data_IF_432930875520
#
_entry.id   IF_432930875520
#
_cell.length_a   1.000
_cell.length_b   1.000
_cell.length_c   1.000
_cell.angle_alpha   90.00
_cell.angle_beta   90.00
_cell.angle_gamma   90.00
#
_symmetry.space_group_name_H-M   'P 1'
#
loop_
_entity.id
_entity.type
_entity.pdbx_description
1 polymer ?
#
# COMPACT_ATOMS: atom_id res chain seq x y z
N UNK A 1 9.27 -8.71 10.44
CA UNK A 1 9.77 -8.11 10.33
C UNK A 1 8.90 -6.08 9.92
N UNK A 2 9.64 -5.64 9.84
CA UNK A 2 9.09 -4.26 9.95
C UNK A 2 9.38 -3.55 8.39
N UNK A 3 8.15 -2.75 7.90
CA UNK A 3 8.36 -2.19 6.67
C UNK A 3 7.59 -0.63 7.31
N UNK A 4 8.38 0.30 6.46
CA UNK A 4 7.60 1.55 6.37
C UNK A 4 7.72 2.40 5.48
N UNK A 5 6.39 2.69 4.88
CA UNK A 5 6.23 3.44 3.49
C UNK A 5 6.09 4.84 3.98
N UNK A 6 6.89 6.08 3.24
CA UNK A 6 6.93 7.08 2.93
C UNK A 6 6.98 7.43 1.75
N UNK A 7 6.54 8.43 1.76
CA UNK A 7 6.25 9.65 0.58
C UNK A 7 7.35 10.55 -0.33
N UNK A 8 7.72 10.04 -1.21
CA UNK A 8 8.95 11.32 -1.59
C UNK A 8 8.96 12.20 -2.69
N UNK A 9 7.58 12.23 -2.48
CA UNK A 9 7.28 13.41 -4.05
C UNK A 9 6.35 14.42 -3.61
N UNK A 10 6.38 15.57 -3.50
CA UNK A 10 5.43 16.91 -3.75
C UNK A 10 4.03 16.58 -4.21
N UNK A 11 4.38 16.23 -5.43
CA UNK A 11 2.83 16.07 -6.52
C UNK A 11 1.50 15.19 -5.88
N UNK A 12 0.56 16.17 -5.45
CA UNK A 12 -0.47 16.03 -4.32
C UNK A 12 -1.19 14.66 -5.10
N UNK A 13 -1.08 14.44 -6.64
CA UNK A 13 -2.17 13.65 -7.42
C UNK A 13 -2.32 12.30 -6.82
N UNK A 14 -3.24 11.56 -7.48
CA UNK A 14 -3.43 9.91 -7.26
C UNK A 14 -2.62 9.10 -7.58
N UNK A 15 -3.56 7.63 -7.56
CA UNK A 15 -2.32 6.84 -7.80
C UNK A 15 -2.44 5.74 -9.25
N UNK A 16 -1.42 6.17 -9.95
CA UNK A 16 -1.25 5.69 -11.52
C UNK A 16 -0.33 4.93 -11.57
N UNK A 17 -0.34 3.55 -12.28
CA UNK A 17 0.44 2.42 -13.13
C UNK A 17 0.45 2.42 -14.55
N UNK A 18 1.66 2.77 -15.10
CA UNK A 18 1.37 2.15 -16.43
C UNK A 18 1.83 0.72 -16.48
N UNK A 19 0.80 0.52 -17.84
CA UNK A 19 0.55 -0.94 -18.40
C UNK A 19 1.08 -1.24 -19.79
N UNK A 20 1.60 -1.67 -19.67
CA UNK A 20 2.08 -2.38 -21.36
C UNK A 20 0.07 -2.89 -22.03
N UNK A 21 0.28 -2.39 -22.92
CA UNK A 21 -0.89 -2.44 -23.76
C UNK A 21 -2.31 -1.83 -23.59
N UNK A 22 -2.10 -0.97 -22.26
CA UNK A 22 -3.79 -0.19 -22.11
C UNK A 22 -3.19 1.22 -22.62
N UNK A 23 -4.65 1.41 -23.26
CA UNK A 23 -4.58 2.67 -24.02
C UNK A 23 -4.29 4.21 -22.72
N UNK A 24 -4.67 3.58 -21.59
CA UNK A 24 -4.49 4.97 -20.84
C UNK A 24 -4.00 4.48 -19.44
N UNK A 25 -3.46 5.41 -18.54
CA UNK A 25 -3.20 4.91 -16.82
C UNK A 25 -3.83 4.59 -16.17
N UNK A 26 -3.81 3.26 -15.31
CA UNK A 26 -4.84 2.69 -14.80
C UNK A 26 -4.48 3.14 -13.11
N UNK A 27 -6.12 3.95 -12.62
CA UNK A 27 -5.90 4.16 -11.34
C UNK A 27 -6.50 3.32 -10.34
N UNK A 28 -5.47 3.69 -9.43
CA UNK A 28 -5.89 3.15 -8.22
C UNK A 28 -6.75 3.83 -6.90
N UNK A 29 -7.08 2.89 -6.27
CA UNK A 29 -7.14 3.97 -4.92
C UNK A 29 -6.58 4.23 -3.33
N UNK A 30 -5.33 3.58 -4.00
CA UNK A 30 -4.44 3.38 -2.33
C UNK A 30 -3.02 3.61 -3.28
N UNK A 31 -2.09 4.09 -2.39
CA UNK A 31 -0.81 3.99 -2.38
C UNK A 31 -0.05 2.58 -2.03
N UNK A 32 -0.56 1.83 -1.17
CA UNK A 32 -0.77 0.99 -0.65
C UNK A 32 0.16 -0.51 -1.71
N UNK A 33 -0.29 -1.36 -1.33
CA UNK A 33 -0.15 -2.99 -2.12
C UNK A 33 -0.94 -3.13 -3.16
N UNK A 34 -1.03 -3.20 -4.07
CA UNK A 34 -1.88 -3.47 -5.50
C UNK A 34 -1.39 -4.84 -5.65
N UNK A 35 -2.92 -5.51 -5.53
CA UNK A 35 -2.90 -6.92 -5.96
C UNK A 35 -3.54 -7.58 -7.16
N UNK A 36 -3.22 -8.17 -8.07
CA UNK A 36 -3.91 -8.30 -9.50
C UNK A 36 -3.27 -10.17 -10.30
N UNK A 37 -3.51 -10.81 -10.84
CA UNK A 37 -3.59 -11.92 -11.08
C UNK A 37 -2.35 -12.31 -10.16
N UNK A 38 -2.98 -12.75 -8.79
CA UNK A 38 -2.32 -13.26 -7.44
C UNK A 38 -2.74 -14.72 -7.03
N UNK A 39 -1.41 -15.65 -6.45
CA UNK A 39 -2.34 -16.91 -6.64
C UNK A 39 -0.80 -17.19 -5.27
N UNK A 40 -1.91 -17.72 -4.20
CA UNK A 40 -0.78 -18.08 -3.05
C UNK A 40 0.12 -17.14 -2.31
N UNK A 41 -0.45 -15.70 -2.27
CA UNK A 41 0.32 -15.33 -1.86
C UNK A 41 0.36 -15.75 0.07
N UNK A 42 1.38 -15.26 0.90
CA UNK A 42 1.65 -15.48 1.69
C UNK A 42 2.47 -14.59 3.16
N UNK A 43 1.88 -14.01 4.19
CA UNK A 43 2.42 -13.08 4.52
C UNK A 43 2.90 -13.51 6.13
N UNK A 44 3.48 -13.26 6.66
CA UNK A 44 3.74 -13.28 7.93
C UNK A 44 4.59 -12.55 8.97
N UNK A 45 4.09 -12.61 9.74
CA UNK A 45 5.00 -11.58 10.91
C UNK A 45 4.96 -10.05 10.57
N UNK A 46 4.24 -9.59 9.86
CA UNK A 46 4.93 -8.41 9.03
C UNK A 46 4.17 -6.75 9.94
N UNK A 47 4.92 -6.14 10.35
CA UNK A 47 4.11 -4.36 11.09
C UNK A 47 4.40 -3.81 9.51
N UNK A 48 3.62 -3.64 8.68
CA UNK A 48 3.46 -2.38 8.06
C UNK A 48 3.20 -0.91 8.26
N UNK A 49 4.25 0.15 8.36
CA UNK A 49 4.15 1.52 8.56
C UNK A 49 4.05 2.21 7.59
N UNK A 50 3.22 3.47 7.58
CA UNK A 50 2.87 4.21 7.23
C UNK A 50 3.02 5.74 7.43
N UNK A 51 4.42 6.53 7.16
CA UNK A 51 4.84 7.74 7.49
C UNK A 51 3.22 8.78 7.16
N UNK A 52 2.82 9.18 8.71
CA UNK A 52 2.28 10.65 8.43
C UNK A 52 2.09 11.24 7.66
N UNK A 53 1.25 11.11 6.55
CA UNK A 53 0.82 12.18 5.58
C UNK A 53 -0.92 12.74 5.57
N UNK A 54 -1.06 13.30 4.79
CA UNK A 54 -2.51 14.42 4.94
C UNK A 54 -3.11 14.36 3.80
N UNK A 55 -2.51 13.33 2.57
CA UNK A 55 -3.53 12.81 2.00
C UNK A 55 -4.59 11.42 2.00
N UNK A 56 -5.20 11.98 1.50
CA UNK A 56 -6.34 10.78 1.47
C UNK A 56 -5.81 9.32 0.98
N UNK A 57 -6.44 8.47 1.32
CA UNK A 57 -6.02 6.74 1.02
C UNK A 57 -4.55 6.46 1.02
N UNK A 58 -3.68 7.29 1.64
CA UNK A 58 -2.23 7.28 1.41
C UNK A 58 -2.18 5.84 2.28
N UNK A 59 -2.90 5.73 3.94
CA UNK A 59 -2.55 4.64 4.45
C UNK A 59 -2.98 3.74 4.76
N UNK A 60 -4.29 3.29 3.03
CA UNK A 60 -4.75 2.19 3.01
C UNK A 60 -3.87 0.96 2.23
N UNK A 61 -3.59 0.11 3.02
CA UNK A 61 -2.39 -0.76 2.97
C UNK A 61 -2.39 -1.58 1.83
N UNK A 62 -3.38 -2.00 1.31
CA UNK A 62 -3.73 -3.51 0.66
C UNK A 62 -4.85 -3.12 -0.74
N UNK A 63 -4.82 -2.91 -1.93
CA UNK A 63 -5.99 -2.88 -2.82
C UNK A 63 -6.03 -4.43 -3.65
N UNK A 64 -6.95 -4.85 -3.94
CA UNK A 64 -7.40 -6.51 -4.23
C UNK A 64 -8.24 -6.15 -5.60
N UNK A 65 -8.13 -6.72 -6.63
CA UNK A 65 -8.95 -7.14 -7.73
C UNK A 65 -9.47 -8.52 -7.49
N UNK A 66 -10.67 -8.63 -6.93
CA UNK A 66 -11.05 -9.90 -5.79
C UNK A 66 -10.92 -10.98 -7.23
N UNK A 67 -11.15 -10.52 -8.06
CA UNK A 67 -11.70 -11.82 -9.42
C UNK A 67 -10.24 -12.57 -9.90
N UNK A 68 -8.90 -11.99 -9.91
CA UNK A 68 -8.35 -12.31 -9.74
C UNK A 68 -6.76 -12.57 -8.62
N UNK A 69 -7.30 -12.53 -7.60
CA UNK A 69 -6.87 -12.73 -6.54
C UNK A 69 -7.21 -14.00 -5.25
N UNK A 70 -6.62 -14.78 -5.47
CA UNK A 70 -6.77 -16.34 -4.97
C UNK A 70 -5.81 -16.72 -3.78
N UNK A 71 -6.35 -17.62 -2.92
CA UNK A 71 -5.40 -18.21 -1.97
C UNK A 71 -4.19 -17.10 -1.10
N UNK A 72 -5.46 -15.97 -0.50
CA UNK A 72 -4.36 -14.90 0.65
C UNK A 72 -4.37 -15.69 2.36
N UNK A 73 -2.93 -15.73 2.18
CA UNK A 73 -2.99 -15.94 4.13
C UNK A 73 -2.30 -14.81 4.27
N UNK A 74 -2.76 -14.28 5.39
CA UNK A 74 -2.05 -12.93 6.62
C UNK A 74 -2.10 -13.69 7.72
N UNK A 75 -0.83 -13.74 8.78
CA UNK A 75 -0.76 -14.40 9.90
C UNK A 75 0.20 -13.12 10.67
N UNK A 76 -0.71 -13.03 11.46
CA UNK A 76 0.33 -11.41 12.69
C UNK A 76 0.87 -10.49 11.75
N UNK A 77 -0.52 -9.64 10.59
CA UNK A 77 -0.08 -9.23 9.96
C UNK A 77 -0.74 -7.87 10.69
N UNK A 78 0.11 -6.57 10.99
CA UNK A 78 -0.32 -5.19 11.06
C UNK A 78 -0.38 -3.75 10.78
N UNK A 79 -0.88 -2.81 9.98
CA UNK A 79 -0.98 -1.92 9.65
C UNK A 79 -1.25 -0.88 10.46
N UNK A 80 -0.35 0.13 10.63
CA UNK A 80 -0.44 1.29 11.26
C UNK A 80 0.11 2.66 10.43
N UNK A 81 -0.61 4.03 11.40
CA UNK A 81 0.45 5.00 10.71
C UNK A 81 1.31 5.53 11.80
N UNK A 82 2.70 5.24 11.27
CA UNK A 82 3.41 5.98 11.69
C UNK A 82 3.81 7.24 11.49
N UNK A 83 3.90 8.46 13.54
CA UNK A 83 4.35 8.96 13.79
C UNK A 83 5.54 9.37 14.34
N UNK A 84 6.77 9.91 13.60
CA UNK A 84 8.18 10.29 14.06
C UNK A 84 7.34 11.04 15.36
N UNK A 85 7.25 10.85 16.53
CA UNK A 85 7.16 11.34 17.89
C UNK A 85 8.65 11.86 18.02
N UNK A 86 9.48 12.58 16.93
CA UNK A 86 10.30 13.09 18.11
C UNK A 86 9.63 14.50 18.69
N UNK A 87 9.69 13.96 20.19
CA UNK A 87 9.03 15.00 21.20
C UNK A 87 10.19 16.00 20.79
N UNK A 88 10.08 17.38 20.11
CA UNK A 88 10.98 17.94 20.51
C UNK A 88 10.55 18.72 22.13
N UNK A 89 11.79 18.27 23.15
CA UNK A 89 12.26 18.74 23.86
C UNK A 89 13.02 19.62 23.55
#
# INVERSE_FOLDING_TARGET
MNITYRRFTSYAGGFFDYRPGCQELVKHKTAGIMMEHIEGLEVRNVEMRWEKNDLEQWNNPMEFKPSTVNNIHFSNFNSVVYSNSKSSQ
#
